data_IF_251186742275
#
_entry.id   IF_251186742275
#
_cell.length_a   1.000
_cell.length_b   1.000
_cell.length_c   1.000
_cell.angle_alpha   90.00
_cell.angle_beta   90.00
_cell.angle_gamma   90.00
#
_symmetry.space_group_name_H-M   'P 1'
#
loop_
_entity.id
_entity.type
_entity.pdbx_description
1 polymer ?
#
# COMPACT_ATOMS: atom_id res chain seq x y z
N UNK A 1 -7.69 22.92 27.70
CA UNK A 1 -7.86 23.33 26.33
C UNK A 1 -6.65 22.41 25.43
N UNK A 2 -5.68 21.59 25.80
CA UNK A 2 -4.93 20.80 25.08
C UNK A 2 -5.32 19.72 25.34
N UNK A 3 -5.79 19.03 26.74
CA UNK A 3 -6.38 17.44 26.56
C UNK A 3 -7.68 17.22 25.88
N UNK A 4 -8.51 18.36 25.51
CA UNK A 4 -10.02 18.33 24.75
C UNK A 4 -9.16 17.72 23.00
N UNK A 5 -8.39 18.65 22.73
CA UNK A 5 -7.43 18.81 20.98
C UNK A 5 -7.28 17.21 20.91
N UNK A 6 -6.05 16.30 22.12
CA UNK A 6 -5.84 15.21 22.21
C UNK A 6 -7.07 14.11 21.56
N UNK A 7 -8.01 14.35 22.67
CA UNK A 7 -9.11 13.44 23.00
C UNK A 7 -10.17 13.59 21.41
N UNK A 8 -9.82 14.64 20.71
CA UNK A 8 -10.85 14.72 19.77
C UNK A 8 -10.10 14.29 18.71
N UNK A 9 -8.70 14.66 18.34
CA UNK A 9 -7.83 13.65 17.38
C UNK A 9 -8.20 12.53 17.76
N UNK A 10 -8.04 11.90 18.88
CA UNK A 10 -8.12 10.03 18.66
C UNK A 10 -9.30 9.88 18.34
N UNK A 11 -10.49 10.43 18.82
CA UNK A 11 -11.89 9.88 18.58
C UNK A 11 -11.62 9.97 16.68
N UNK A 12 -11.57 11.47 16.12
CA UNK A 12 -11.69 11.43 14.74
C UNK A 12 -10.74 10.58 13.83
N UNK A 13 -9.45 10.02 14.82
CA UNK A 13 -8.53 9.08 13.65
C UNK A 13 -9.13 7.51 13.81
N UNK A 14 -9.98 7.35 14.96
CA UNK A 14 -10.66 5.98 15.37
C UNK A 14 -11.83 5.97 14.67
N UNK A 15 -12.67 7.04 14.83
CA UNK A 15 -13.78 7.10 13.75
C UNK A 15 -13.49 7.05 12.02
N UNK A 16 -12.51 7.48 11.48
CA UNK A 16 -11.97 7.49 10.36
C UNK A 16 -11.43 6.29 10.05
N UNK A 17 -10.60 5.33 11.31
CA UNK A 17 -10.21 4.16 10.93
C UNK A 17 -11.50 3.25 11.02
N UNK A 18 -12.19 2.95 12.12
CA UNK A 18 -13.86 2.62 11.88
C UNK A 18 -14.24 2.64 10.25
N UNK A 19 -14.60 3.60 9.87
CA UNK A 19 -15.64 4.17 8.75
C UNK A 19 -14.50 3.59 7.29
N UNK A 20 -12.92 3.62 7.38
CA UNK A 20 -12.47 3.19 6.71
C UNK A 20 -12.64 1.68 6.54
N UNK A 21 -12.08 0.94 7.55
CA UNK A 21 -12.83 -0.50 8.06
C UNK A 21 -14.00 -1.12 7.65
N UNK A 22 -15.27 -0.59 7.88
CA UNK A 22 -16.93 -0.90 7.32
C UNK A 22 -16.75 -0.67 6.45
N UNK A 23 -15.84 0.19 5.80
CA UNK A 23 -16.28 0.71 4.10
C UNK A 23 -15.56 -0.54 3.35
N UNK A 24 -14.27 -1.14 3.56
CA UNK A 24 -13.70 -2.32 3.55
C UNK A 24 -14.82 -3.29 3.78
N UNK A 25 -15.11 -3.79 4.39
CA UNK A 25 -16.10 -4.74 4.83
C UNK A 25 -17.49 -4.90 4.26
N UNK A 26 -17.63 -4.00 3.90
CA UNK A 26 -19.48 -3.39 2.99
C UNK A 26 -19.06 -3.83 1.26
N UNK A 27 -17.43 -4.06 0.82
CA UNK A 27 -17.08 -4.42 -0.19
C UNK A 27 -16.71 -6.04 -0.51
N UNK A 28 -17.27 -6.39 1.37
CA UNK A 28 -16.64 -7.98 1.00
C UNK A 28 -16.87 -9.25 -0.43
N UNK A 29 -18.12 -8.64 -0.89
CA UNK A 29 -18.41 -9.39 -2.09
C UNK A 29 -17.63 -8.83 -3.67
N UNK A 30 -17.16 -8.15 -3.24
CA UNK A 30 -16.94 -7.12 -4.55
C UNK A 30 -15.47 -8.56 -4.96
N UNK A 31 -15.12 -7.81 -6.10
CA UNK A 31 -13.75 -8.28 -6.79
C UNK A 31 -12.61 -8.17 -6.12
N UNK A 32 -11.59 -9.24 -6.13
CA UNK A 32 -10.20 -8.92 -5.58
C UNK A 32 -9.48 -7.95 -5.96
N UNK A 33 -9.46 -7.34 -7.10
CA UNK A 33 -8.77 -6.13 -7.51
C UNK A 33 -9.25 -4.99 -6.59
N UNK A 34 -10.84 -4.83 -6.91
CA UNK A 34 -11.10 -3.52 -6.33
C UNK A 34 -11.21 -3.82 -4.65
N UNK A 35 -11.08 -4.78 -4.21
CA UNK A 35 -10.60 -4.35 -2.80
C UNK A 35 -8.98 -4.19 -2.55
N UNK A 36 -8.30 -4.85 -3.33
CA UNK A 36 -7.04 -4.60 -3.68
C UNK A 36 -6.69 -2.80 -3.48
N UNK A 37 -7.56 -2.33 -4.44
CA UNK A 37 -7.53 -1.08 -4.74
C UNK A 37 -8.14 -0.06 -3.70
N UNK A 38 -9.22 -0.74 -2.99
CA UNK A 38 -9.36 0.07 -2.01
C UNK A 38 -8.23 -0.01 -0.91
N UNK A 39 -7.88 -1.19 -0.96
CA UNK A 39 -6.62 -0.97 0.11
C UNK A 39 -5.16 0.27 -0.01
N UNK A 40 -5.47 0.34 -1.38
CA UNK A 40 -4.36 0.75 -1.81
C UNK A 40 -4.65 2.73 -1.88
N UNK A 41 -5.50 3.07 -1.68
CA UNK A 41 -6.83 4.44 -1.25
C UNK A 41 -6.11 4.58 0.26
N UNK A 42 -6.67 3.62 0.67
CA UNK A 42 -6.88 3.88 2.43
C UNK A 42 -5.78 4.06 2.96
N UNK A 43 -3.99 3.66 2.11
CA UNK A 43 -3.04 3.37 2.50
C UNK A 43 -2.53 4.99 1.76
N UNK A 44 -2.73 5.69 0.79
CA UNK A 44 -2.66 6.80 0.32
C UNK A 44 -2.85 7.55 1.01
N UNK A 45 -4.24 7.56 1.78
CA UNK A 45 -5.06 8.60 2.65
C UNK A 45 -4.11 8.38 3.94
N UNK A 46 -4.16 7.43 4.41
CA UNK A 46 -2.96 7.15 5.90
C UNK A 46 -1.69 8.17 5.73
N UNK A 47 -0.93 7.88 4.79
CA UNK A 47 0.36 7.92 4.14
C UNK A 47 0.07 9.53 4.62
N UNK A 48 -1.02 10.63 3.87
CA UNK A 48 -0.70 12.01 3.17
C UNK A 48 -1.16 12.00 4.87
N UNK A 49 -1.74 11.78 5.86
CA UNK A 49 -2.17 12.16 7.37
C UNK A 49 -0.85 11.90 7.91
N UNK A 50 -0.03 10.80 7.87
CA UNK A 50 1.21 10.53 8.97
C UNK A 50 2.45 11.69 8.28
N UNK A 51 2.43 12.59 6.72
CA UNK A 51 2.92 13.70 6.46
C UNK A 51 2.42 14.59 6.78
N UNK A 52 1.12 15.08 7.04
CA UNK A 52 0.59 16.20 7.67
C UNK A 52 1.05 16.09 9.20
N UNK A 53 1.04 15.15 10.46
CA UNK A 53 1.91 14.96 11.00
C UNK A 53 3.63 15.70 11.42
N UNK A 54 3.94 15.20 10.49
CA UNK A 54 5.23 15.70 10.25
C UNK A 54 5.92 16.83 9.94
N UNK A 55 4.76 17.38 9.16
CA UNK A 55 4.63 18.83 8.86
C UNK A 55 4.52 19.49 9.81
N UNK A 56 3.61 19.30 11.11
CA UNK A 56 3.48 20.12 11.94
C UNK A 56 4.38 19.85 13.28
N UNK A 57 5.23 19.22 12.76
CA UNK A 57 6.62 19.35 13.84
C UNK A 57 6.63 18.03 14.76
N UNK A 58 5.82 17.36 14.90
CA UNK A 58 5.76 15.89 15.72
C UNK A 58 6.81 14.85 15.62
N UNK A 59 7.18 14.64 14.04
CA UNK A 59 8.41 13.54 13.88
C UNK A 59 9.36 14.94 13.11
N UNK A 60 10.79 14.57 13.37
CA UNK A 60 12.25 15.11 12.55
C UNK A 60 11.65 14.76 10.97
N UNK A 61 11.55 15.63 10.24
CA UNK A 61 11.58 14.97 8.63
C UNK A 61 12.23 13.56 7.97
N UNK A 62 13.64 13.45 8.55
CA UNK A 62 14.57 12.52 8.21
C UNK A 62 13.96 10.86 9.20
N UNK A 63 13.32 11.29 10.09
CA UNK A 63 12.74 9.83 10.62
C UNK A 63 11.28 9.51 10.38
N UNK A 64 10.80 10.64 9.68
CA UNK A 64 9.59 10.72 8.65
C UNK A 64 9.59 9.51 7.34
N UNK A 65 10.70 10.15 7.01
CA UNK A 65 11.43 9.20 5.76
C UNK A 65 11.01 7.30 6.16
N UNK A 66 12.11 7.63 7.27
CA UNK A 66 12.34 6.20 7.08
C UNK A 66 11.07 5.56 7.80
N UNK A 67 9.90 6.04 8.66
CA UNK A 67 8.50 5.66 8.95
C UNK A 67 7.88 5.14 7.60
N UNK A 68 7.89 6.36 6.84
CA UNK A 68 7.12 6.33 5.77
C UNK A 68 7.37 5.02 4.62
N UNK A 69 8.77 4.70 4.89
CA UNK A 69 9.60 3.67 4.29
C UNK A 69 8.82 2.34 4.83
N UNK A 70 8.84 2.28 6.07
CA UNK A 70 8.57 1.13 6.95
C UNK A 70 7.02 0.77 6.37
N UNK A 71 6.16 1.75 6.73
CA UNK A 71 4.64 1.69 5.86
C UNK A 71 4.49 0.97 4.48
N UNK A 72 5.36 1.73 3.68
CA UNK A 72 5.49 1.19 2.25
C UNK A 72 5.86 -0.03 1.86
N UNK A 73 7.09 -0.66 2.43
CA UNK A 73 7.66 -1.84 2.92
C UNK A 73 6.65 -3.00 3.37
N UNK A 74 5.72 -2.53 4.47
CA UNK A 74 4.87 -3.19 5.46
C UNK A 74 3.60 -3.17 4.18
N UNK A 75 2.97 -2.31 3.57
CA UNK A 75 1.74 -2.12 2.74
C UNK A 75 1.80 -3.03 1.74
N UNK A 76 3.01 -2.73 0.76
CA UNK A 76 3.63 -3.10 -0.42
C UNK A 76 3.28 -4.64 -0.66
N UNK A 77 3.69 -5.15 0.59
CA UNK A 77 4.08 -6.62 0.55
C UNK A 77 2.68 -7.08 0.96
N UNK A 78 1.74 -6.45 1.92
CA UNK A 78 0.77 -6.79 2.48
C UNK A 78 -0.53 -6.75 0.66
N UNK A 79 -0.15 -6.18 0.12
CA UNK A 79 -1.10 -5.95 -1.25
C UNK A 79 -0.71 -7.18 -2.44
N UNK A 80 0.62 -7.44 -2.18
CA UNK A 80 1.01 -8.33 -3.49
C UNK A 80 0.89 -9.97 -2.42
N UNK A 81 0.56 -10.19 -1.36
CA UNK A 81 0.39 -11.33 -0.92
C UNK A 81 -1.24 -10.90 -0.29
N UNK A 82 -1.62 -10.09 -0.36
CA UNK A 82 -3.81 -10.02 -0.44
C UNK A 82 -4.06 -11.16 -1.37
N UNK A 83 -5.56 -12.10 -1.24
CA UNK A 83 -5.78 -11.98 0.68
C UNK A 83 -5.24 -13.11 1.57
N UNK A 84 -3.89 -13.72 1.28
CA UNK A 84 -3.10 -14.73 2.09
C UNK A 84 -2.49 -14.25 2.95
N UNK A 85 -2.86 -13.03 3.25
CA UNK A 85 -1.79 -12.05 4.53
C UNK A 85 -1.88 -12.80 5.81
N UNK A 86 -2.94 -14.06 6.18
CA UNK A 86 -2.15 -14.44 7.81
C UNK A 86 -2.80 -16.24 7.36
N UNK A 87 -2.13 -16.71 6.13
CA UNK A 87 -2.03 -18.37 6.38
C UNK A 87 -1.67 -18.68 7.23
N UNK A 88 -1.70 -19.72 8.19
CA UNK A 88 -0.81 -20.56 8.84
C UNK A 88 0.08 -20.38 9.36
N UNK A 89 1.26 -20.15 7.66
CA UNK A 89 2.82 -20.69 7.66
C UNK A 89 2.88 -19.25 7.31
N UNK A 90 2.58 -18.07 6.65
CA UNK A 90 2.92 -16.57 6.88
C UNK A 90 3.41 -16.25 8.20
N UNK A 91 4.95 -15.69 7.50
CA UNK A 91 5.46 -15.04 8.51
C UNK A 91 5.10 -13.49 8.42
N UNK A 92 3.84 -12.98 8.05
CA UNK A 92 3.99 -11.80 7.43
C UNK A 92 3.04 -10.41 8.57
N UNK A 93 2.40 -11.48 9.63
CA UNK A 93 1.68 -11.25 10.99
C UNK A 93 2.65 -10.72 12.13
N UNK A 94 3.43 -11.39 12.32
CA UNK A 94 4.90 -11.22 13.04
C UNK A 94 5.95 -9.74 12.74
N UNK A 95 5.96 -10.00 10.84
CA UNK A 95 6.35 -8.90 10.70
C UNK A 95 5.97 -7.49 10.66
N UNK A 96 4.78 -7.50 10.96
CA UNK A 96 3.53 -6.37 10.50
C UNK A 96 3.82 -6.04 12.43
N UNK A 97 3.57 -6.74 13.30
CA UNK A 97 4.05 -6.87 15.27
C UNK A 97 5.23 -5.98 14.65
N UNK A 98 6.42 -6.93 14.71
CA UNK A 98 7.45 -6.07 14.47
C UNK A 98 7.67 -4.76 14.01
N UNK A 99 7.32 -4.33 13.17
CA UNK A 99 7.55 -2.95 12.16
C UNK A 99 6.86 -2.21 13.00
N UNK A 100 5.81 -2.56 13.55
CA UNK A 100 4.79 -1.93 14.31
C UNK A 100 5.14 -1.28 15.14
N UNK A 101 5.91 -1.97 16.08
CA UNK A 101 6.43 -1.77 17.69
C UNK A 101 7.53 -0.77 17.00
N UNK A 102 8.76 -1.16 16.60
CA UNK A 102 10.19 -0.68 15.93
C UNK A 102 9.23 1.42 15.48
N UNK A 103 8.27 0.97 14.85
CA UNK A 103 7.95 2.44 14.42
C UNK A 103 7.34 3.30 15.56
N UNK A 104 6.42 2.69 16.91
CA UNK A 104 6.20 3.28 17.95
C UNK A 104 7.26 3.65 18.94
N UNK A 105 8.13 2.97 18.67
CA UNK A 105 10.30 2.85 19.22
C UNK A 105 10.39 4.15 19.30
N UNK A 106 10.77 4.64 18.04
CA UNK A 106 11.22 5.28 17.10
C UNK A 106 10.34 6.47 17.05
N UNK A 107 8.98 6.69 16.96
CA UNK A 107 8.09 7.74 17.18
C UNK A 107 8.33 8.38 18.70
N UNK A 108 7.98 7.34 19.43
CA UNK A 108 8.11 7.77 20.99
C UNK A 108 9.32 8.40 21.64
N UNK A 109 10.46 8.15 21.08
CA UNK A 109 12.22 8.36 21.00
C UNK A 109 12.34 9.86 20.71
N UNK A 110 11.51 10.40 19.29
CA UNK A 110 12.01 11.09 18.74
C UNK A 110 11.02 12.45 19.30
N UNK A 111 9.68 12.26 19.69
CA UNK A 111 8.75 13.19 20.62
C UNK A 111 9.32 14.04 21.29
N UNK A 112 10.73 13.19 22.50
CA UNK A 112 10.68 13.97 23.94
C UNK A 112 11.24 15.60 23.29
N UNK A 113 11.61 15.98 22.27
CA UNK A 113 12.27 17.54 21.63
C UNK A 113 11.09 18.11 21.20
N UNK A 114 9.78 18.22 21.76
CA UNK A 114 9.01 18.22 20.40
C UNK A 114 8.10 19.21 21.18
N UNK A 115 7.73 20.42 20.95
CA UNK A 115 6.46 20.98 21.30
C UNK A 115 5.44 20.91 21.90
N UNK A 116 5.01 19.81 21.07
CA UNK A 116 3.23 19.10 20.94
C UNK A 116 3.56 17.68 20.84
N UNK A 117 3.81 17.51 22.16
CA UNK A 117 4.46 16.19 22.27
C UNK A 117 3.34 15.29 22.35
N UNK A 118 1.90 15.65 23.21
CA UNK A 118 0.60 15.63 23.42
C UNK A 118 0.06 14.82 22.10
N UNK A 119 0.03 15.24 20.96
CA UNK A 119 0.39 15.14 19.65
C UNK A 119 0.45 13.68 19.25
N UNK A 120 1.92 12.89 20.15
CA UNK A 120 2.42 11.81 19.74
C UNK A 120 1.53 10.36 19.84
N UNK A 121 0.58 10.51 20.70
CA UNK A 121 -0.37 9.18 21.11
C UNK A 121 -1.67 9.32 20.18
N UNK A 122 -2.00 10.34 19.44
CA UNK A 122 -3.15 9.85 18.31
C UNK A 122 -1.92 10.05 17.18
N UNK A 123 -1.08 10.21 17.34
CA UNK A 123 -0.03 10.48 16.25
C UNK A 123 0.03 8.36 15.93
N UNK A 124 0.52 7.86 16.78
CA UNK A 124 0.93 6.57 17.39
C UNK A 124 -0.07 5.62 16.54
N UNK A 125 -1.50 5.96 17.62
CA UNK A 125 -2.98 5.32 17.09
C UNK A 125 -3.13 5.40 15.99
N UNK A 126 -3.08 6.50 14.90
CA UNK A 126 -2.99 6.62 13.78
C UNK A 126 -2.13 6.24 12.34
N UNK A 127 -0.97 6.25 12.96
CA UNK A 127 -0.28 5.75 12.23
C UNK A 127 0.75 4.40 12.52
N UNK A 128 0.31 3.67 13.31
CA UNK A 128 0.89 2.32 13.94
C UNK A 128 -0.41 1.46 13.93
N UNK A 129 -1.10 1.90 14.38
CA UNK A 129 -2.68 0.71 14.83
C UNK A 129 -3.56 0.59 13.28
N UNK A 130 -3.71 1.91 12.75
CA UNK A 130 -4.48 1.40 11.63
C UNK A 130 -4.39 0.78 10.54
N UNK A 131 -3.46 0.96 10.25
CA UNK A 131 -2.44 -0.04 8.92
C UNK A 131 -2.92 -1.43 9.09
N UNK A 132 -2.60 -2.02 10.43
CA UNK A 132 -2.76 -2.92 10.77
C UNK A 132 -4.55 -3.55 10.65
N UNK A 133 -5.11 -3.23 11.40
CA UNK A 133 -6.41 -3.04 11.57
C UNK A 133 -7.17 -2.86 9.69
N UNK A 134 -6.81 -2.35 9.07
CA UNK A 134 -7.56 -2.08 7.82
C UNK A 134 -7.13 -3.54 7.34
N UNK A 135 -6.06 -4.17 7.13
CA UNK A 135 -5.34 -5.29 6.64
C UNK A 135 -6.57 -6.66 7.61
N UNK A 136 -6.87 -6.18 8.84
CA UNK A 136 -7.71 -7.39 9.45
C UNK A 136 -8.89 -7.14 9.28
N UNK A 137 -9.39 -6.32 8.74
CA UNK A 137 -10.78 -6.00 8.55
C UNK A 137 -11.12 -6.57 6.67
N UNK A 138 -9.85 -6.16 6.21
CA UNK A 138 -9.96 -6.42 4.74
C UNK A 138 -10.21 -8.05 4.51
N UNK A 139 -9.57 -8.75 5.45
CA UNK A 139 -9.40 -10.57 5.72
C UNK A 139 -10.97 -10.86 5.19
N UNK A 140 -11.11 -11.69 4.32
CA UNK A 140 -12.39 -12.13 3.80
C UNK A 140 -12.61 -13.58 4.93
N UNK A 141 -14.46 -13.14 5.36
CA UNK A 141 -14.93 -14.03 6.00
C UNK A 141 -14.99 -15.26 5.47
N UNK A 142 -15.72 -16.17 6.06
CA UNK A 142 -15.42 -17.73 6.14
C UNK A 142 -16.74 -18.15 4.87
N UNK A 143 -18.12 -16.85 4.77
CA UNK A 143 -18.97 -17.12 3.72
C UNK A 143 -18.38 -16.08 2.48
N UNK A 144 -17.39 -15.33 2.03
CA UNK A 144 -17.13 -14.73 1.08
C UNK A 144 -16.52 -16.04 -0.42
N UNK A 145 -16.93 -15.22 -1.47
CA UNK A 145 -16.52 -15.73 -2.57
C UNK A 145 -14.57 -15.56 -2.97
N UNK A 146 -14.03 -15.41 -1.81
CA UNK A 146 -12.32 -15.42 -1.75
C UNK A 146 -11.86 -16.41 -1.15
N UNK A 147 -12.94 -17.27 0.66
CA UNK A 147 -12.32 -17.89 0.62
C UNK A 147 -11.58 -19.22 1.05
N UNK A 148 -12.07 -19.98 -0.87
CA UNK A 148 -11.20 -20.84 -1.15
C UNK A 148 -10.07 -20.64 -1.47
N UNK A 149 -9.96 -19.16 -2.21
CA UNK A 149 -8.64 -18.84 -2.27
C UNK A 149 -7.35 -18.54 -1.88
N UNK A 150 -7.78 -18.67 -0.47
CA UNK A 150 -6.79 -18.17 0.84
C UNK A 150 -5.51 -19.34 1.26
N UNK A 151 -6.23 -20.52 0.22
CA UNK A 151 -5.39 -21.84 0.86
C UNK A 151 -4.02 -22.72 0.04
N UNK A 152 -4.44 -22.11 -1.38
CA UNK A 152 -3.43 -23.09 -2.11
C UNK A 152 -2.67 -22.35 -3.09
N UNK A 153 -1.70 -20.73 -2.43
CA UNK A 153 -0.61 -20.93 -2.80
C UNK A 153 -0.16 -19.25 -2.23
N UNK A 154 1.06 -19.69 -1.44
CA UNK A 154 1.81 -19.08 -0.69
C UNK A 154 3.16 -18.99 -0.95
N UNK A 155 3.99 -18.42 -1.92
CA UNK A 155 5.24 -18.25 -2.22
C UNK A 155 6.36 -16.91 -1.53
N UNK A 156 6.49 -17.25 0.06
CA UNK A 156 6.67 -16.62 1.14
C UNK A 156 7.54 -15.84 1.01
N UNK A 157 8.32 -15.55 0.05
CA UNK A 157 9.37 -14.84 -0.28
C UNK A 157 9.28 -13.33 0.43
N UNK A 158 10.24 -12.90 0.86
CA UNK A 158 10.05 -11.45 1.40
C UNK A 158 10.47 -9.99 0.44
N UNK A 159 9.91 -8.84 -0.17
CA UNK A 159 10.06 -8.55 -1.27
C UNK A 159 11.15 -7.87 -0.96
N UNK A 160 12.16 -7.42 0.08
CA UNK A 160 13.78 -7.31 0.04
C UNK A 160 14.33 -8.28 -0.15
N UNK A 161 14.11 -9.40 0.26
CA UNK A 161 15.09 -10.97 -0.63
C UNK A 161 15.35 -11.20 -1.25
N UNK A 162 13.93 -10.92 -2.10
CA UNK A 162 13.43 -10.65 -3.90
C UNK A 162 14.05 -9.63 -4.23
N UNK A 163 14.49 -8.17 -3.91
CA UNK A 163 15.14 -6.95 -4.30
C UNK A 163 16.47 -7.09 -3.94
N UNK A 164 16.70 -8.24 -3.18
CA UNK A 164 18.32 -8.16 -3.51
C UNK A 164 18.80 -9.32 -4.34
N UNK A 165 17.72 -10.38 -4.11
CA UNK A 165 17.79 -11.12 -5.24
C UNK A 165 17.80 -10.47 -6.83
N UNK A 166 16.93 -9.74 -7.00
CA UNK A 166 17.38 -8.99 -8.11
C UNK A 166 18.42 -8.20 -8.35
N UNK A 167 18.61 -7.74 -7.71
CA UNK A 167 20.34 -7.13 -7.91
C UNK A 167 21.26 -7.72 -7.92
N UNK A 168 21.41 -9.03 -6.85
CA UNK A 168 22.35 -9.98 -6.73
C UNK A 168 22.59 -11.01 -8.41
N UNK A 169 21.15 -11.58 -8.79
CA UNK A 169 21.18 -12.78 -9.65
C UNK A 169 20.96 -11.55 -11.43
N UNK A 170 21.89 -11.82 -11.72
CA UNK A 170 21.52 -11.32 -13.58
C UNK A 170 20.42 -12.05 -14.28
N UNK A 171 19.88 -12.99 -13.69
CA UNK A 171 18.89 -14.18 -14.21
C UNK A 171 17.44 -13.48 -13.65
N UNK A 172 17.89 -13.32 -11.96
CA UNK A 172 16.33 -12.85 -11.62
C UNK A 172 16.15 -11.16 -11.92
N UNK A 173 17.27 -10.40 -12.32
CA UNK A 173 16.93 -9.00 -13.23
C UNK A 173 16.56 -9.41 -14.56
N UNK A 174 16.98 -10.07 -15.42
CA UNK A 174 16.35 -10.03 -16.36
C UNK A 174 14.87 -10.65 -16.92
N UNK A 175 14.61 -11.63 -15.63
CA UNK A 175 13.06 -12.27 -15.72
C UNK A 175 12.16 -11.19 -15.25
N UNK A 176 12.72 -10.17 -14.00
CA UNK A 176 12.15 -8.61 -13.39
C UNK A 176 11.67 -7.74 -14.69
N UNK A 177 13.19 -7.21 -15.37
CA UNK A 177 12.96 -6.13 -16.55
C UNK A 177 12.14 -6.30 -17.72
N UNK A 178 12.05 -8.42 -18.30
CA UNK A 178 10.78 -8.17 -19.06
C UNK A 178 9.63 -8.52 -18.32
N UNK A 179 9.30 -8.61 -17.45
CA UNK A 179 7.74 -8.59 -16.54
C UNK A 179 7.82 -6.96 -16.40
N UNK A 180 8.48 -5.79 -16.06
CA UNK A 180 8.03 -4.90 -15.81
C UNK A 180 7.93 -4.22 -17.47
N UNK A 181 8.86 -4.61 -18.67
CA UNK A 181 8.41 -4.35 -19.84
C UNK A 181 6.96 -4.54 -20.40
N UNK A 182 6.69 -5.70 -20.11
CA UNK A 182 5.46 -6.10 -20.09
C UNK A 182 3.99 -5.19 -19.68
N UNK A 183 4.28 -5.04 -18.18
CA UNK A 183 3.28 -4.51 -17.43
C UNK A 183 3.67 -2.92 -17.69
N UNK A 184 4.36 -2.45 -18.18
CA UNK A 184 4.73 -0.77 -18.92
C UNK A 184 3.42 -0.80 -20.24
N UNK A 185 3.74 -1.84 -20.98
CA UNK A 185 2.87 -1.53 -22.22
C UNK A 185 2.29 -2.10 -21.98
N UNK A 186 1.17 -2.76 -21.08
CA UNK A 186 -0.11 -3.26 -20.92
C UNK A 186 -0.83 -2.03 -20.25
N UNK A 187 0.03 -0.84 -19.57
CA UNK A 187 -0.51 0.44 -18.89
C UNK A 187 -0.53 1.40 -20.01
N UNK A 188 0.33 1.12 -21.02
CA UNK A 188 0.73 2.46 -21.98
C UNK A 188 -0.67 2.14 -23.17
N UNK A 189 -0.90 0.73 -23.33
CA UNK A 189 -2.19 0.09 -23.93
C UNK A 189 -3.65 0.77 -23.65
N UNK A 190 -3.51 0.12 -22.32
CA UNK A 190 -4.91 0.37 -21.64
C UNK A 190 -5.41 2.20 -21.51
N UNK A 191 -4.28 3.20 -21.12
CA UNK A 191 -4.39 4.35 -21.36
C UNK A 191 -4.75 4.71 -22.26
N UNK A 192 -3.94 4.61 -24.17
CA UNK A 192 -4.59 4.38 -25.06
C UNK A 192 -5.16 4.24 -25.18
N UNK A 193 -6.05 3.26 -25.38
CA UNK A 193 -7.72 2.80 -25.07
C UNK A 193 -8.69 3.76 -24.15
N UNK A 194 -8.48 3.76 -23.32
CA UNK A 194 -9.09 5.23 -22.35
C UNK A 194 -9.32 6.68 -22.55
N UNK A 195 -8.28 6.97 -22.94
CA UNK A 195 -8.20 8.47 -23.02
C UNK A 195 -7.50 9.09 -24.42
N UNK A 196 -9.01 9.99 -24.89
CA UNK A 196 -8.89 10.17 -26.45
C UNK A 196 -7.80 11.90 -25.85
N UNK A 197 -7.54 12.08 -25.27
CA UNK A 197 -6.35 12.92 -25.27
C UNK A 197 -4.99 12.42 -25.71
N UNK A 198 -4.68 11.13 -24.93
CA UNK A 198 -3.29 10.55 -25.30
C UNK A 198 -3.74 9.86 -26.50
N UNK A 199 -4.78 9.53 -26.97
CA UNK A 199 -4.64 8.97 -28.77
C UNK A 199 -4.36 10.08 -29.51
N UNK A 200 -4.72 11.40 -29.14
CA UNK A 200 -4.62 12.82 -30.20
C UNK A 200 -2.83 13.31 -30.17
N UNK A 201 -2.43 12.99 -28.81
CA UNK A 201 -0.92 12.95 -28.68
C UNK A 201 -0.44 12.15 -29.41
N UNK A 202 -0.30 10.49 -29.44
CA UNK A 202 -0.13 9.35 -30.23
C UNK A 202 0.13 8.97 -31.94
N UNK A 203 -1.57 9.98 -31.99
CA UNK A 203 -1.37 10.43 -33.68
C UNK A 203 -0.42 11.02 -33.87
N UNK A 204 0.31 12.45 -33.12
CA UNK A 204 1.09 12.80 -33.56
C UNK A 204 2.61 12.86 -33.53
N UNK A 205 3.11 11.52 -32.48
CA UNK A 205 4.01 11.13 -32.18
C UNK A 205 4.85 10.35 -34.00
N UNK A 206 6.00 10.59 -33.73
CA UNK A 206 6.87 9.25 -34.72
C UNK A 206 6.19 7.87 -35.03
N UNK A 207 6.02 7.89 -36.16
CA UNK A 207 5.84 6.95 -36.97
C UNK A 207 6.09 5.19 -36.18
N UNK A 208 7.23 4.98 -35.78
CA UNK A 208 7.51 4.08 -35.07
C UNK A 208 7.01 4.06 -33.18
N UNK A 209 7.10 4.99 -32.82
CA UNK A 209 6.05 5.31 -31.61
C UNK A 209 4.88 4.92 -31.48
N UNK A 210 4.27 5.20 -32.81
CA UNK A 210 3.00 5.36 -33.56
C UNK A 210 2.44 3.74 -33.52
N UNK A 211 3.07 2.65 -34.26
CA UNK A 211 3.02 1.55 -34.52
C UNK A 211 3.54 0.83 -33.53
N UNK A 212 4.23 1.27 -32.67
CA UNK A 212 4.63 0.00 -31.32
C UNK A 212 3.49 0.25 -30.99
N UNK A 213 2.57 1.58 -30.48
CA UNK A 213 1.66 1.26 -29.15
C UNK A 213 0.34 0.96 -29.72
N UNK A 214 0.15 1.19 -31.18
CA UNK A 214 -1.53 0.64 -31.80
C UNK A 214 -1.12 -0.82 -32.15
N UNK A 215 0.35 -1.35 -32.20
CA UNK A 215 0.00 -3.21 -32.52
C UNK A 215 -0.01 -3.36 -31.17
N UNK A 216 0.41 -3.12 -29.74
CA UNK A 216 0.28 -3.74 -28.73
C UNK A 216 -1.08 -3.42 -28.24
N UNK A 217 -1.96 -2.24 -28.55
CA UNK A 217 -3.22 -2.27 -28.49
C UNK A 217 -4.74 -3.01 -28.98
N UNK A 218 -3.14 -3.49 -30.03
CA UNK A 218 -4.78 -4.57 -31.17
C UNK A 218 -4.51 -5.80 -30.63
N UNK A 219 -3.49 -6.32 -30.33
CA UNK A 219 -3.16 -7.24 -30.13
C UNK A 219 -3.94 -8.05 -28.36
N UNK A 220 -4.09 -7.28 -27.61
CA UNK A 220 -4.79 -7.37 -26.37
C UNK A 220 -6.16 -7.15 -26.73
N UNK A 221 -7.24 -7.54 -27.90
CA UNK A 221 -8.49 -7.42 -28.40
C UNK A 221 -8.93 -9.08 -28.60
N UNK A 222 -7.70 -10.08 -28.55
CA UNK A 222 -8.34 -11.70 -28.32
C UNK A 222 -7.81 -12.02 -26.97
#
# INVERSE_FOLDING_TARGET
MFETVVLVAIFTIVFIGLIMAGYIQYYENAPLEDIRKLLKESYIILALMELLFGLFGIISFKVEIVLQFLDWWLFYQASDKYPYIFSMDSFFPVKVIFVTLIKAIISIRTSFNIPFRSLIFPYIMSTVCILPLLFAFSYPYEDSKLAHVVWDKSNDEDILARFVKIIMSERSRNEYLVHLKIQIQRNIASLYRQNKCIRSIVSKSPLFVKNFIVSRASIEEI
#
